data_IF_546212068576
#
_entry.id   IF_546212068576
#
_cell.length_a   1.000
_cell.length_b   1.000
_cell.length_c   1.000
_cell.angle_alpha   90.00
_cell.angle_beta   90.00
_cell.angle_gamma   90.00
#
_symmetry.space_group_name_H-M   'P 1'
#
loop_
_entity.id
_entity.type
_entity.pdbx_description
1 polymer ?
#
# COMPACT_ATOMS: atom_id res chain seq x y z
N UNK A 1 -0.43 -8.19 54.47
CA UNK A 1 0.13 -7.72 52.95
C UNK A 1 0.65 -6.61 52.24
N UNK A 2 1.88 -6.13 52.57
CA UNK A 2 2.23 -4.49 51.69
C UNK A 2 2.03 -4.43 50.79
N UNK A 3 1.30 -3.02 50.62
CA UNK A 3 0.52 -2.38 48.96
C UNK A 3 1.99 -2.19 48.54
N UNK A 4 2.35 -3.23 47.45
CA UNK A 4 3.66 -2.54 46.92
C UNK A 4 3.36 -1.80 45.31
N UNK A 5 2.38 -1.28 45.04
CA UNK A 5 2.18 -0.50 43.67
C UNK A 5 1.18 0.79 44.24
N UNK A 6 1.37 1.77 44.15
CA UNK A 6 0.06 3.02 44.05
C UNK A 6 -0.60 2.77 43.85
N UNK A 7 -1.44 3.30 44.37
CA UNK A 7 -3.27 3.07 43.60
C UNK A 7 -3.76 3.19 42.50
N UNK A 8 -2.44 4.57 42.05
CA UNK A 8 -2.65 5.39 40.88
C UNK A 8 -2.23 4.35 39.54
N UNK A 9 -1.62 2.95 39.78
CA UNK A 9 -1.52 2.17 38.38
C UNK A 9 -2.82 1.59 37.96
N UNK A 10 -3.46 1.43 38.64
CA UNK A 10 -4.71 1.09 38.68
C UNK A 10 -5.16 1.65 37.65
N UNK A 11 -5.55 3.04 37.08
CA UNK A 11 -5.49 3.44 36.16
C UNK A 11 -4.47 3.89 35.10
N UNK A 12 -3.45 4.16 35.58
CA UNK A 12 -2.28 3.88 34.75
C UNK A 12 -2.20 2.51 33.92
N UNK A 13 -1.88 1.42 34.36
CA UNK A 13 -1.93 0.45 33.28
C UNK A 13 -2.69 -0.16 31.97
N UNK A 14 -3.95 0.24 32.20
CA UNK A 14 -5.19 -0.31 31.28
C UNK A 14 -4.95 0.76 30.52
N UNK A 15 -4.95 2.52 30.82
CA UNK A 15 -4.64 3.50 29.62
C UNK A 15 -3.23 3.12 28.81
N UNK A 16 -2.48 2.45 29.41
CA UNK A 16 -1.13 2.45 28.58
C UNK A 16 -1.06 1.12 28.10
N UNK A 17 -2.19 0.37 27.74
CA UNK A 17 -2.46 -0.90 27.51
C UNK A 17 -3.51 -0.83 26.35
N UNK A 18 -4.25 0.06 26.69
CA UNK A 18 -5.47 0.92 25.76
C UNK A 18 -4.43 1.39 24.50
N UNK A 19 -3.91 2.29 24.72
CA UNK A 19 -2.80 3.16 24.16
C UNK A 19 -1.94 2.43 23.42
N UNK A 20 -1.27 1.52 23.84
CA UNK A 20 -0.69 0.39 22.60
C UNK A 20 -1.25 -0.04 21.98
N UNK A 21 -2.30 -1.12 22.12
CA UNK A 21 -3.68 -1.48 21.39
C UNK A 21 -3.71 -0.54 20.07
N UNK A 22 -4.41 0.85 20.62
CA UNK A 22 -4.59 1.70 19.39
C UNK A 22 -3.59 2.12 18.64
N UNK A 23 -2.56 2.02 19.23
CA UNK A 23 -1.28 2.19 18.43
C UNK A 23 -0.90 1.68 17.52
N UNK A 24 -0.40 0.07 17.90
CA UNK A 24 -0.63 -0.50 17.18
C UNK A 24 -1.51 -1.16 15.90
N UNK A 25 -2.69 -0.72 16.26
CA UNK A 25 -4.22 -0.72 15.06
C UNK A 25 -4.15 0.03 14.00
N UNK A 26 -3.23 1.54 14.32
CA UNK A 26 -3.45 2.83 13.67
C UNK A 26 -2.03 2.43 12.66
N UNK A 27 -1.06 1.71 13.32
CA UNK A 27 0.01 1.37 12.29
C UNK A 27 -0.44 0.58 11.36
N UNK A 28 -0.75 -0.71 11.55
CA UNK A 28 -1.41 -1.80 10.74
C UNK A 28 -2.28 -1.25 9.85
N UNK A 29 -3.48 0.09 9.70
CA UNK A 29 -3.98 0.60 9.23
C UNK A 29 -3.23 1.32 7.99
N UNK A 30 -2.77 2.07 8.91
CA UNK A 30 -1.71 2.96 7.68
C UNK A 30 -0.87 2.28 6.54
N UNK A 31 -0.23 1.29 7.46
CA UNK A 31 0.77 0.13 6.49
C UNK A 31 -0.16 -0.18 5.49
N UNK A 32 -1.18 -0.90 5.49
CA UNK A 32 -2.05 -1.85 5.19
C UNK A 32 -2.63 -0.95 3.89
N UNK A 33 -3.10 0.70 4.19
CA UNK A 33 -3.94 1.22 3.24
C UNK A 33 -3.04 1.62 1.75
N UNK A 34 -1.78 2.32 2.46
CA UNK A 34 -0.87 3.23 1.24
C UNK A 34 0.18 2.19 0.96
N UNK A 35 0.40 1.02 1.31
CA UNK A 35 1.07 0.06 0.43
C UNK A 35 0.40 -0.95 0.01
N UNK A 36 -1.04 -0.85 -0.53
CA UNK A 36 -2.05 -1.33 -1.02
C UNK A 36 -1.61 -1.15 -3.04
N UNK A 37 -1.84 -1.67 -3.71
CA UNK A 37 -1.62 -2.01 -5.19
C UNK A 37 -2.00 -0.37 -5.86
N UNK A 38 -3.09 0.17 -5.16
CA UNK A 38 -3.77 1.59 -5.69
C UNK A 38 -2.78 2.80 -5.18
N UNK A 39 -1.64 2.32 -4.36
CA UNK A 39 -0.30 3.04 -4.62
C UNK A 39 0.85 2.74 -4.74
N UNK A 40 0.97 1.40 -4.98
CA UNK A 40 2.27 0.89 -5.60
C UNK A 40 2.37 0.98 -7.24
N UNK A 41 1.44 0.43 -8.00
CA UNK A 41 1.10 0.09 -8.98
C UNK A 41 0.67 0.68 -10.21
N UNK A 42 1.02 2.05 -10.01
CA UNK A 42 0.79 3.45 -10.43
C UNK A 42 1.78 3.79 -12.02
N UNK A 43 0.82 3.47 -13.10
CA UNK A 43 2.01 3.54 -14.33
C UNK A 43 3.27 2.22 -14.22
N UNK A 44 2.85 1.46 -13.63
CA UNK A 44 4.01 0.47 -13.53
C UNK A 44 3.71 0.17 -14.93
N UNK A 45 4.77 -0.14 -15.82
CA UNK A 45 5.28 -0.18 -16.99
C UNK A 45 6.84 -1.45 -16.86
N UNK A 46 6.65 -2.72 -16.83
CA UNK A 46 7.28 -3.73 -16.93
C UNK A 46 8.63 -3.64 -18.01
N UNK A 47 9.68 -3.56 -17.93
CA UNK A 47 10.91 -3.71 -19.05
C UNK A 47 10.14 -5.22 -19.77
N UNK A 48 10.15 -4.55 -21.06
CA UNK A 48 10.03 -5.28 -22.04
C UNK A 48 11.08 -6.17 -22.59
N UNK A 49 10.83 -7.79 -23.29
CA UNK A 49 11.95 -8.86 -24.07
C UNK A 49 12.41 -7.74 -25.04
N UNK A 50 11.65 -6.84 -26.08
CA UNK A 50 11.54 -5.94 -26.51
C UNK A 50 11.20 -4.92 -26.93
N UNK A 51 12.01 -3.85 -27.27
CA UNK A 51 11.92 -2.64 -27.50
C UNK A 51 10.56 -1.99 -28.21
N UNK A 52 9.52 -2.53 -27.93
CA UNK A 52 8.43 -2.12 -28.06
C UNK A 52 7.85 -0.83 -27.99
N UNK A 53 7.31 0.30 -28.45
CA UNK A 53 6.82 1.22 -28.80
C UNK A 53 5.59 1.75 -29.03
N UNK A 54 4.20 1.83 -28.37
CA UNK A 54 3.10 1.72 -28.73
C UNK A 54 3.05 3.41 -28.99
N UNK A 55 3.71 4.49 -28.69
CA UNK A 55 4.14 5.77 -29.05
C UNK A 55 4.15 5.53 -30.77
N UNK A 56 5.60 4.94 -31.41
CA UNK A 56 6.01 5.34 -32.88
C UNK A 56 4.99 4.09 -33.43
N UNK A 57 4.27 2.97 -32.59
CA UNK A 57 3.22 2.14 -33.80
C UNK A 57 2.03 2.87 -33.72
N UNK A 58 1.50 3.41 -32.59
CA UNK A 58 0.21 3.86 -32.33
C UNK A 58 -0.30 5.65 -33.04
N UNK A 59 1.11 5.84 -32.41
CA UNK A 59 1.39 7.82 -32.67
C UNK A 59 1.90 7.96 -33.90
N UNK A 60 2.92 7.79 -34.24
CA UNK A 60 3.75 8.16 -35.36
C UNK A 60 3.48 7.34 -36.67
N UNK A 61 2.89 6.59 -37.04
CA UNK A 61 2.79 5.54 -37.95
C UNK A 61 1.57 5.37 -38.29
N UNK A 62 0.72 5.50 -37.18
CA UNK A 62 -0.88 5.97 -37.16
C UNK A 62 -1.75 4.14 -37.45
N UNK A 63 -0.45 3.23 -37.10
CA UNK A 63 -0.83 1.49 -37.44
C UNK A 63 -2.45 1.50 -36.30
N UNK A 64 -3.24 1.01 -36.88
CA UNK A 64 -4.40 0.74 -36.17
C UNK A 64 -4.48 0.10 -34.87
N UNK A 65 -4.78 -0.02 -33.67
CA UNK A 65 -4.33 -0.58 -32.66
C UNK A 65 -4.89 -1.95 -33.17
N UNK A 66 -6.07 -2.64 -33.71
CA UNK A 66 -6.56 -3.76 -33.98
C UNK A 66 -5.16 -4.82 -34.97
N UNK A 67 -4.16 -4.11 -35.41
CA UNK A 67 -3.49 -4.61 -36.07
C UNK A 67 -2.63 -5.60 -35.44
N UNK A 68 -2.21 -5.15 -34.08
CA UNK A 68 -1.40 -5.94 -32.90
C UNK A 68 -2.36 -6.52 -31.75
N UNK A 69 -3.59 -5.34 -30.95
CA UNK A 69 -4.37 -5.90 -30.08
C UNK A 69 -5.09 -6.87 -30.90
N UNK A 70 -4.95 -7.98 -31.70
CA UNK A 70 -6.36 -8.74 -32.14
C UNK A 70 -6.87 -9.55 -31.28
N UNK A 71 -6.75 -9.54 -30.08
CA UNK A 71 -7.19 -10.53 -29.28
C UNK A 71 -7.33 -9.83 -27.61
N UNK A 72 -7.10 -8.60 -27.42
CA UNK A 72 -6.85 -8.18 -25.81
C UNK A 72 -8.26 -7.86 -25.84
#
# INVERSE_FOLDING_TARGET
MSQIFPKKVNQLLPLLVAGKILGVAAAIFFIWYYFSPRYTDVGYRPTQPIEYSHKLHAGDLGIDCRYCHTGV
#
